data_IF_586088507939
#
_entry.id   IF_586088507939
#
_cell.length_a   1.000
_cell.length_b   1.000
_cell.length_c   1.000
_cell.angle_alpha   90.00
_cell.angle_beta   90.00
_cell.angle_gamma   90.00
#
_symmetry.space_group_name_H-M   'P 1'
#
loop_
_entity.id
_entity.type
_entity.pdbx_description
1 polymer ?
#
# COMPACT_ATOMS: atom_id res chain seq x y z
N UNK A 1 -13.58 19.43 -16.58
CA UNK A 1 -12.50 19.46 -15.82
C UNK A 1 -13.21 18.75 -14.55
N UNK A 2 -12.77 17.33 -14.14
CA UNK A 2 -13.18 16.68 -13.40
C UNK A 2 -12.02 16.80 -12.27
N UNK A 3 -12.58 17.73 -11.11
CA UNK A 3 -11.78 17.30 -9.91
C UNK A 3 -11.51 15.84 -9.36
N UNK A 4 -10.20 15.69 -9.48
CA UNK A 4 -9.59 14.75 -8.75
C UNK A 4 -9.96 14.96 -7.50
N UNK A 5 -10.64 14.19 -6.49
CA UNK A 5 -10.81 14.01 -5.22
C UNK A 5 -8.94 13.72 -4.03
N UNK A 6 -8.39 14.79 -3.83
CA UNK A 6 -7.85 13.93 -3.31
C UNK A 6 -7.94 13.76 -1.78
N UNK A 7 -7.78 12.05 -1.87
CA UNK A 7 -7.77 11.66 -0.35
C UNK A 7 -6.52 11.42 -0.02
N UNK A 8 -6.53 11.98 1.59
CA UNK A 8 -5.37 11.79 2.20
C UNK A 8 -4.65 10.70 2.34
N UNK A 9 -3.16 10.68 2.57
CA UNK A 9 -2.35 9.63 2.52
C UNK A 9 -2.65 9.20 4.74
N UNK A 10 -3.22 8.00 5.03
CA UNK A 10 -3.50 7.95 6.07
C UNK A 10 -2.82 6.48 6.24
N UNK A 11 -1.51 6.54 6.65
CA UNK A 11 -0.64 5.63 7.12
C UNK A 11 -1.13 5.24 8.77
N UNK A 12 -1.39 3.92 8.71
CA UNK A 12 -2.02 3.81 10.29
C UNK A 12 -1.16 2.79 10.73
N UNK A 13 -0.10 3.01 11.75
CA UNK A 13 0.94 2.28 12.56
C UNK A 13 0.21 1.35 13.82
N UNK A 14 0.09 -0.28 13.57
CA UNK A 14 -0.69 -1.21 14.08
C UNK A 14 0.65 -1.91 15.19
N UNK A 15 1.13 -1.48 16.29
CA UNK A 15 1.85 -1.87 17.28
C UNK A 15 1.31 -3.13 18.00
N UNK A 16 1.46 -4.38 17.78
CA UNK A 16 0.99 -5.17 18.45
C UNK A 16 2.50 -5.82 19.02
N UNK A 17 1.88 -6.01 20.32
CA UNK A 17 3.14 -5.79 21.64
C UNK A 17 2.25 -7.80 22.20
N UNK A 18 3.29 -8.41 21.67
CA UNK A 18 3.33 -9.89 22.71
C UNK A 18 4.18 -10.56 22.47
N UNK A 19 4.37 -10.82 23.48
CA UNK A 19 6.13 -11.63 23.96
C UNK A 19 7.30 -10.45 23.33
N UNK A 20 7.23 -9.40 23.54
CA UNK A 20 8.74 -8.35 23.58
C UNK A 20 9.55 -8.15 22.30
N UNK A 21 8.51 -9.36 21.19
CA UNK A 21 8.82 -8.87 19.71
C UNK A 21 8.11 -7.62 18.99
N UNK A 22 8.58 -6.57 19.07
CA UNK A 22 7.83 -5.78 18.27
C UNK A 22 7.98 -5.99 16.42
N UNK A 23 6.57 -6.13 16.38
CA UNK A 23 6.30 -6.28 15.03
C UNK A 23 5.41 -5.62 14.51
N UNK A 24 6.33 -4.60 13.61
CA UNK A 24 5.00 -2.85 12.95
C UNK A 24 4.61 -3.92 11.95
N UNK A 25 3.26 -3.31 11.71
CA UNK A 25 2.11 -3.49 10.76
C UNK A 25 2.22 -2.38 10.32
N UNK A 26 2.43 -2.13 8.90
CA UNK A 26 1.84 -1.04 7.98
C UNK A 26 0.87 -1.16 7.15
N UNK A 27 -0.44 -0.44 7.06
CA UNK A 27 -1.48 -1.03 6.05
C UNK A 27 -1.40 0.85 5.43
N UNK A 28 -1.31 1.04 4.18
CA UNK A 28 -1.34 1.80 2.97
C UNK A 28 -2.57 2.02 1.73
N UNK A 29 -3.33 3.36 1.92
CA UNK A 29 -4.32 2.49 1.04
C UNK A 29 -4.26 3.67 -0.33
N UNK A 30 -4.05 3.38 -1.02
CA UNK A 30 -3.44 4.35 -2.26
C UNK A 30 -4.39 3.88 -3.71
N UNK A 31 -4.98 5.04 -4.19
CA UNK A 31 -5.41 4.83 -5.74
C UNK A 31 -4.53 4.33 -6.68
N UNK A 32 -3.07 4.86 -6.38
CA UNK A 32 -2.27 4.65 -7.31
C UNK A 32 -0.95 3.76 -6.62
N UNK A 33 -1.09 2.50 -6.92
CA UNK A 33 -0.06 1.83 -6.66
C UNK A 33 0.65 0.85 -8.01
N UNK A 34 2.39 0.44 -7.72
CA UNK A 34 3.02 -0.30 -8.50
C UNK A 34 2.29 -1.29 -9.16
N UNK A 35 1.62 -1.56 -10.04
CA UNK A 35 2.42 -1.36 -11.27
C UNK A 35 1.52 -0.04 -12.23
N UNK A 36 0.26 -0.02 -11.53
CA UNK A 36 -0.75 1.75 -11.87
C UNK A 36 -0.66 2.77 -11.50
N UNK A 37 0.26 3.73 -11.81
CA UNK A 37 1.17 4.51 -11.52
C UNK A 37 0.31 5.91 -12.38
N UNK A 38 0.05 6.86 -12.13
CA UNK A 38 -0.50 7.94 -13.15
C UNK A 38 0.09 9.51 -12.57
N UNK A 39 0.90 9.38 -11.46
CA UNK A 39 1.88 10.31 -11.06
C UNK A 39 2.75 9.62 -10.41
N UNK A 40 3.70 11.20 -9.56
CA UNK A 40 4.80 11.08 -8.65
C UNK A 40 4.28 9.98 -7.60
N UNK A 41 2.64 10.83 -6.88
CA UNK A 41 2.25 10.42 -5.61
C UNK A 41 2.28 8.76 -5.73
N UNK A 42 2.03 7.86 -6.65
CA UNK A 42 1.87 6.52 -6.66
C UNK A 42 3.42 5.85 -6.42
N UNK A 43 4.32 6.83 -7.63
CA UNK A 43 5.55 6.54 -7.30
C UNK A 43 6.25 6.22 -5.60
N UNK A 44 6.03 7.37 -5.30
CA UNK A 44 6.33 7.67 -3.76
C UNK A 44 5.85 6.88 -2.83
N UNK A 45 4.69 6.22 -3.10
CA UNK A 45 4.03 5.51 -2.04
C UNK A 45 4.57 4.29 -2.11
N UNK A 46 4.80 3.72 -3.32
CA UNK A 46 5.57 2.40 -3.73
C UNK A 46 7.00 2.27 -3.12
N UNK A 47 7.65 3.45 -3.00
CA UNK A 47 9.03 3.36 -3.25
C UNK A 47 9.54 3.42 -1.01
N UNK A 48 8.27 4.52 -0.32
CA UNK A 48 8.17 4.42 0.98
C UNK A 48 8.12 3.29 1.48
N UNK A 49 6.87 2.67 0.62
CA UNK A 49 6.71 1.28 1.40
C UNK A 49 8.06 0.21 1.16
N UNK A 50 7.93 0.13 0.13
CA UNK A 50 9.52 -0.52 0.08
C UNK A 50 10.57 -0.23 0.88
N UNK A 51 10.77 1.15 1.30
CA UNK A 51 11.94 1.29 2.59
C UNK A 51 11.40 0.89 4.17
N UNK A 52 10.01 0.64 3.78
CA UNK A 52 9.46 0.35 5.27
C UNK A 52 10.04 -1.45 5.23
N UNK A 53 9.59 -2.25 4.55
CA UNK A 53 9.68 -3.44 3.90
C UNK A 53 11.28 -3.87 4.62
N UNK A 54 12.50 -3.06 4.20
CA UNK A 54 13.66 -3.03 4.36
C UNK A 54 14.18 -2.93 5.59
N UNK A 55 13.29 -2.20 6.39
CA UNK A 55 13.24 -1.93 7.98
C UNK A 55 12.35 -2.91 8.64
N UNK A 56 12.16 -4.13 8.26
CA UNK A 56 11.66 -5.25 8.72
C UNK A 56 10.25 -4.87 9.19
N UNK A 57 9.30 -3.72 8.49
CA UNK A 57 8.18 -3.50 8.78
C UNK A 57 7.17 -4.95 8.13
N UNK A 58 5.86 -5.35 8.27
CA UNK A 58 5.37 -6.03 7.51
C UNK A 58 4.06 -5.01 6.90
N UNK A 59 3.85 -4.94 5.75
CA UNK A 59 3.29 -3.73 4.90
C UNK A 59 2.61 -4.68 3.79
N UNK A 60 1.19 -4.03 3.91
CA UNK A 60 -0.09 -4.60 3.25
C UNK A 60 -0.36 -3.25 2.25
N UNK A 61 -0.55 -3.22 1.15
CA UNK A 61 -1.16 -2.25 0.31
C UNK A 61 -2.31 -2.71 -0.10
N UNK A 62 -3.63 -1.68 0.26
CA UNK A 62 -5.11 -2.07 -0.35
C UNK A 62 -5.16 -0.32 -1.71
N UNK A 63 -5.44 -0.99 -2.98
CA UNK A 63 -5.51 -0.45 -4.21
C UNK A 63 -6.64 -0.80 -5.00
N UNK A 64 -6.69 0.09 -6.44
CA UNK A 64 -7.70 0.04 -6.96
C UNK A 64 -6.95 -1.54 -7.97
N UNK A 65 -8.20 -2.04 -8.07
CA UNK A 65 -8.33 -2.81 -9.47
C UNK A 65 -8.60 -2.19 -10.35
N UNK A 66 -8.33 -1.68 -11.67
CA UNK A 66 -8.63 -0.93 -13.23
C UNK A 66 -9.39 -2.45 -14.13
N UNK A 67 -9.32 -4.02 -13.20
CA UNK A 67 -10.08 -4.95 -14.39
C UNK A 67 -8.73 -5.85 -14.44
N UNK A 68 -7.68 -5.25 -14.99
CA UNK A 68 -6.37 -6.14 -15.54
C UNK A 68 -5.54 -6.69 -14.70
N UNK A 69 -5.93 -6.28 -13.48
CA UNK A 69 -4.87 -6.69 -12.41
C UNK A 69 -5.05 -7.90 -11.57
N UNK A 70 -4.61 -9.01 -10.50
CA UNK A 70 -4.10 -9.97 -9.84
C UNK A 70 -4.80 -8.97 -8.60
N UNK A 71 -6.31 -9.92 -7.85
CA UNK A 71 -6.59 -9.51 -7.11
C UNK A 71 -5.82 -9.31 -5.53
N UNK A 72 -4.72 -9.98 -5.36
CA UNK A 72 -3.87 -9.95 -4.51
C UNK A 72 -2.53 -10.59 -5.16
N UNK A 73 -1.50 -10.07 -4.77
CA UNK A 73 -0.17 -10.34 -4.99
C UNK A 73 1.59 -9.76 -4.40
N UNK A 74 2.42 -10.20 -3.68
CA UNK A 74 3.44 -10.09 -2.96
C UNK A 74 4.39 -9.49 -4.61
N UNK A 75 4.90 -7.98 -4.18
CA UNK A 75 5.58 -7.29 -4.97
C UNK A 75 6.76 -7.06 -3.83
N UNK A 76 7.80 -7.15 -3.78
CA UNK A 76 9.03 -6.63 -3.43
C UNK A 76 8.97 -6.90 -1.85
N UNK A 77 8.06 -8.39 -1.24
CA UNK A 77 7.39 -8.25 0.07
C UNK A 77 6.57 -7.09 0.44
N UNK A 78 5.55 -6.65 -0.18
CA UNK A 78 5.02 -5.97 -0.12
C UNK A 78 3.55 -6.66 -0.31
N UNK A 79 2.29 -6.73 0.46
CA UNK A 79 1.40 -7.66 0.09
C UNK A 79 0.32 -6.60 -0.36
N UNK A 80 0.05 -6.96 -1.56
CA UNK A 80 -1.00 -5.88 -1.98
C UNK A 80 -2.49 -6.81 -2.90
N UNK A 81 -3.26 -6.08 -2.22
CA UNK A 81 -4.95 -6.25 -2.31
C UNK A 81 -5.83 -5.12 -3.35
N UNK A 82 -6.14 -5.70 -4.15
CA UNK A 82 -6.63 -4.77 -5.31
C UNK A 82 -8.21 -5.24 -5.54
N UNK A 83 -9.19 -5.02 -4.44
CA UNK A 83 -10.38 -5.47 -4.67
C UNK A 83 -11.02 -4.90 -5.92
N UNK A 84 -11.83 -5.57 -6.52
CA UNK A 84 -12.64 -5.14 -7.23
C UNK A 84 -14.09 -4.64 -6.74
N UNK A 85 -14.35 -3.24 -7.40
CA UNK A 85 -15.21 -2.36 -7.58
C UNK A 85 -16.49 -2.60 -8.48
N UNK A 86 -17.37 -3.87 -7.45
CA UNK A 86 -18.46 -3.87 -8.76
C UNK A 86 -19.72 -2.70 -8.47
#
# INVERSE_FOLDING_TARGET
MHTKAFYLIHVVELTTTLMGVRSMKLLELSWEFYPSLVGGLGTYASEICRQFVKLGTDVTVFTMNRGDFKKREIWQGIDIHRPIIV
#
